data_IF_893768058350
#
_entry.id   IF_893768058350
#
_cell.length_a   1.000
_cell.length_b   1.000
_cell.length_c   1.000
_cell.angle_alpha   90.00
_cell.angle_beta   90.00
_cell.angle_gamma   90.00
#
_symmetry.space_group_name_H-M   'P 1'
#
loop_
_entity.id
_entity.type
_entity.pdbx_description
1 polymer ?
#
# COMPACT_ATOMS: atom_id res chain seq x y z
N UNK A 1 -17.20 -26.79 -13.84
CA UNK A 1 -16.36 -25.74 -14.70
C UNK A 1 -16.94 -24.40 -14.07
N UNK A 2 -18.35 -24.29 -13.94
CA UNK A 2 -18.54 -22.44 -13.39
C UNK A 2 -18.46 -22.35 -11.80
N UNK A 3 -18.23 -23.51 -11.33
CA UNK A 3 -17.49 -23.61 -9.70
C UNK A 3 -16.30 -22.85 -9.22
N UNK A 4 -15.46 -23.37 -10.64
CA UNK A 4 -14.42 -23.54 -10.32
C UNK A 4 -13.96 -21.51 -10.61
N UNK A 5 -14.85 -21.33 -11.73
CA UNK A 5 -14.56 -19.68 -11.94
C UNK A 5 -15.29 -18.73 -10.93
N UNK A 6 -16.12 -19.28 -10.23
CA UNK A 6 -16.38 -17.87 -8.75
C UNK A 6 -15.13 -18.05 -7.69
N UNK A 7 -14.18 -19.49 -7.54
CA UNK A 7 -13.66 -19.52 -6.41
C UNK A 7 -12.46 -18.73 -6.63
N UNK A 8 -11.97 -18.44 -8.21
CA UNK A 8 -10.97 -18.26 -8.52
C UNK A 8 -11.37 -16.85 -8.21
N UNK A 9 -12.04 -16.10 -9.13
CA UNK A 9 -12.58 -14.85 -8.75
C UNK A 9 -12.91 -14.12 -7.47
N UNK A 10 -13.35 -15.22 -6.41
CA UNK A 10 -13.26 -14.82 -5.14
C UNK A 10 -12.14 -14.68 -4.44
N UNK A 11 -10.87 -15.49 -4.50
CA UNK A 11 -9.73 -15.33 -4.15
C UNK A 11 -8.95 -14.14 -4.67
N UNK A 12 -9.24 -13.62 -5.79
CA UNK A 12 -8.54 -12.15 -6.68
C UNK A 12 -9.05 -11.26 -5.56
N UNK A 13 -10.53 -11.05 -5.61
CA UNK A 13 -10.84 -10.00 -4.92
C UNK A 13 -10.62 -10.55 -3.51
N UNK A 14 -10.64 -11.30 -2.86
CA UNK A 14 -9.67 -11.36 -1.24
C UNK A 14 -8.18 -10.92 -1.42
N UNK A 15 -7.44 -11.44 -2.27
CA UNK A 15 -5.78 -10.72 -2.38
C UNK A 15 -5.75 -9.28 -3.20
N UNK A 16 -6.25 -8.61 -3.52
CA UNK A 16 -6.71 -7.53 -3.87
C UNK A 16 -6.98 -6.78 -2.40
N UNK A 17 -8.38 -6.70 -2.00
CA UNK A 17 -8.33 -6.63 -0.79
C UNK A 17 -7.31 -6.43 0.76
N UNK A 18 -6.76 -7.80 0.83
CA UNK A 18 -5.53 -7.76 1.53
C UNK A 18 -4.07 -7.13 1.29
N UNK A 19 -3.93 -6.69 -0.04
CA UNK A 19 -3.16 -6.19 0.18
C UNK A 19 -3.14 -4.77 -0.27
N UNK A 20 -4.29 -4.31 -0.14
CA UNK A 20 -4.81 -3.01 -0.17
C UNK A 20 -4.61 -3.05 1.50
N UNK A 21 -5.71 -3.46 2.20
CA UNK A 21 -5.21 -3.23 3.59
C UNK A 21 -3.37 -3.20 4.25
N UNK A 22 -2.67 -4.26 3.67
CA UNK A 22 -1.13 -4.20 4.14
C UNK A 22 -0.40 -3.00 3.64
N UNK A 23 -0.56 -2.64 2.30
CA UNK A 23 -0.26 -1.62 1.61
C UNK A 23 -0.38 -0.03 2.37
N UNK A 24 -2.20 0.40 2.82
CA UNK A 24 -2.64 1.30 3.19
C UNK A 24 -1.67 1.49 4.97
N UNK A 25 -1.60 0.48 5.50
CA UNK A 25 -0.97 -0.08 6.86
C UNK A 25 0.75 0.80 6.64
N UNK A 26 1.38 0.26 6.03
CA UNK A 26 2.96 0.73 5.64
C UNK A 26 2.96 2.41 5.27
N UNK A 27 1.90 2.54 4.25
CA UNK A 27 2.28 3.91 3.63
C UNK A 27 1.72 4.96 5.04
N UNK A 28 0.63 4.01 5.55
CA UNK A 28 0.29 5.32 6.95
C UNK A 28 1.40 5.32 7.80
N UNK A 29 2.10 4.19 8.29
CA UNK A 29 3.26 4.28 8.84
C UNK A 29 4.16 5.32 8.44
N UNK A 30 4.58 4.69 7.35
CA UNK A 30 5.73 5.46 6.52
C UNK A 30 5.55 7.66 6.61
N UNK A 31 4.83 7.73 6.11
CA UNK A 31 4.16 9.00 6.03
C UNK A 31 3.92 9.42 7.36
N UNK A 32 3.10 8.76 8.64
CA UNK A 32 2.91 8.99 9.62
C UNK A 32 4.24 9.18 10.45
N UNK A 33 5.23 8.67 10.26
CA UNK A 33 6.74 8.58 10.90
C UNK A 33 7.74 9.79 10.46
N UNK A 34 7.12 10.21 8.88
CA UNK A 34 8.11 11.29 8.22
C UNK A 34 7.27 12.46 8.92
N UNK A 35 6.04 12.36 9.24
CA UNK A 35 5.27 13.83 9.96
C UNK A 35 6.42 14.21 11.09
N UNK A 36 6.09 13.30 11.69
CA UNK A 36 6.77 13.42 13.17
C UNK A 36 8.13 13.69 13.22
N UNK A 37 8.54 13.18 12.36
CA UNK A 37 10.38 13.76 11.82
C UNK A 37 10.52 15.12 11.69
N UNK A 38 9.34 15.80 10.37
CA UNK A 38 9.95 16.51 9.75
C UNK A 38 9.39 18.08 10.41
N UNK A 39 7.94 17.50 11.10
CA UNK A 39 6.68 19.04 12.37
C UNK A 39 7.14 18.30 13.70
N UNK A 40 8.16 17.60 13.46
CA UNK A 40 7.92 17.63 15.72
C UNK A 40 6.75 16.60 16.47
N UNK A 41 7.36 16.36 17.59
CA UNK A 41 6.26 15.68 18.31
C UNK A 41 4.86 16.26 17.93
N UNK A 42 4.64 17.44 18.20
CA UNK A 42 2.97 18.18 18.46
C UNK A 42 2.30 18.26 17.34
N UNK A 43 2.73 18.25 16.33
CA UNK A 43 2.62 18.83 14.39
C UNK A 43 2.32 17.44 13.90
N UNK A 44 3.56 16.83 14.32
CA UNK A 44 3.58 15.42 13.54
C UNK A 44 2.81 14.41 13.91
N UNK A 45 2.65 14.13 15.64
CA UNK A 45 2.03 12.79 16.23
C UNK A 45 0.38 13.52 15.85
N UNK A 46 0.23 14.91 16.31
CA UNK A 46 -1.42 15.19 16.43
C UNK A 46 -1.74 15.50 15.37
N UNK A 47 -0.96 16.33 14.35
CA UNK A 47 -1.96 16.40 12.73
C UNK A 47 -1.43 15.37 11.88
N UNK A 48 -0.40 15.28 11.59
CA UNK A 48 0.56 14.16 10.55
C UNK A 48 -0.55 13.14 10.30
N UNK A 49 -1.29 12.59 11.28
CA UNK A 49 -2.15 11.03 11.11
C UNK A 49 -3.46 11.77 9.89
N UNK A 50 -3.67 12.58 9.96
CA UNK A 50 -4.95 13.17 8.83
C UNK A 50 -4.19 13.63 7.00
N UNK A 51 -3.58 14.11 7.08
CA UNK A 51 -3.08 13.66 5.78
C UNK A 51 -2.06 12.85 5.29
N UNK A 52 -1.50 11.65 6.27
CA UNK A 52 -1.31 10.11 6.35
C UNK A 52 -2.25 9.30 5.93
N UNK A 53 -3.68 9.09 6.33
CA UNK A 53 -4.38 8.53 6.18
C UNK A 53 -4.97 8.86 4.52
N UNK A 54 -4.96 10.03 4.30
CA UNK A 54 -5.47 10.49 2.97
C UNK A 54 -4.15 9.72 1.83
N UNK A 55 -2.99 10.06 2.24
CA UNK A 55 -2.53 9.36 1.33
C UNK A 55 -1.92 7.67 1.27
N UNK A 56 -2.42 7.45 2.62
CA UNK A 56 -2.32 5.86 2.79
C UNK A 56 -3.53 5.33 1.65
N UNK A 57 -4.70 6.10 1.69
CA UNK A 57 -6.05 5.70 1.01
C UNK A 57 -5.99 5.59 -0.61
N UNK A 58 -5.04 6.95 -1.31
CA UNK A 58 -4.98 7.03 -2.48
C UNK A 58 -4.14 6.12 -3.50
N UNK A 59 -2.71 6.11 -2.24
CA UNK A 59 -1.72 5.19 -2.72
C UNK A 59 -1.85 3.54 -2.76
N UNK A 60 -2.75 3.00 -1.89
CA UNK A 60 -3.13 1.79 -1.63
C UNK A 60 -4.52 1.39 -2.42
N UNK A 61 -4.98 2.31 -3.16
CA UNK A 61 -5.57 1.71 -4.14
C UNK A 61 -4.87 1.36 -5.57
N UNK A 62 -3.60 2.08 -5.71
CA UNK A 62 -2.16 1.91 -6.83
C UNK A 62 -1.49 0.62 -6.47
N UNK A 63 -1.87 0.00 -5.27
CA UNK A 63 -1.11 -1.38 -4.82
C UNK A 63 -0.74 -2.14 -6.03
N UNK A 64 -1.11 -2.48 -7.03
CA UNK A 64 -1.19 -3.59 -7.72
C UNK A 64 -0.07 -3.09 -8.93
N UNK A 65 0.45 -2.00 -8.94
CA UNK A 65 1.28 -1.60 -9.65
C UNK A 65 2.50 -0.54 -9.21
N UNK A 66 2.35 -0.51 -7.65
CA UNK A 66 3.33 -0.36 -7.19
C UNK A 66 4.14 -1.99 -7.14
N UNK A 67 3.75 -3.08 -6.68
CA UNK A 67 4.23 -4.41 -6.95
C UNK A 67 5.05 -4.69 -8.21
N UNK A 68 4.09 -3.91 -9.13
CA UNK A 68 4.68 -4.07 -10.58
C UNK A 68 5.66 -3.56 -10.63
N UNK A 69 5.71 -2.18 -10.41
CA UNK A 69 7.08 -1.45 -10.20
C UNK A 69 7.92 -2.34 -10.16
N UNK A 70 7.82 -2.70 -8.49
CA UNK A 70 9.00 -3.84 -7.64
C UNK A 70 9.70 -4.20 -8.31
N UNK A 71 8.76 -5.27 -9.08
CA UNK A 71 9.17 -6.42 -9.69
C UNK A 71 9.74 -6.21 -10.52
N UNK A 72 9.46 -5.43 -11.72
CA UNK A 72 10.54 -4.94 -12.91
C UNK A 72 11.86 -4.46 -12.06
N UNK A 73 11.65 -3.22 -11.36
CA UNK A 73 13.42 -3.18 -11.17
C UNK A 73 13.90 -4.20 -10.49
N UNK A 74 13.57 -4.98 -9.80
CA UNK A 74 14.05 -6.24 -9.13
C UNK A 74 14.88 -6.99 -10.68
N UNK A 75 13.83 -7.48 -11.09
CA UNK A 75 14.08 -8.17 -12.52
C UNK A 75 15.40 -7.63 -13.41
N UNK A 76 15.39 -6.02 -13.89
CA UNK A 76 16.36 -5.37 -14.11
C UNK A 76 17.90 -5.48 -13.67
N UNK A 77 17.52 -5.28 -12.44
CA UNK A 77 18.55 -5.53 -11.16
C UNK A 77 19.38 -6.71 -11.41
N UNK A 78 18.61 -7.87 -11.40
CA UNK A 78 18.90 -9.26 -10.85
C UNK A 78 19.56 -9.98 -12.34
N UNK A 79 19.01 -9.21 -14.03
CA UNK A 79 19.21 -9.96 -14.76
C UNK A 79 20.28 -9.13 -15.61
N UNK A 80 20.72 -8.00 -15.18
CA UNK A 80 21.82 -7.16 -15.46
C UNK A 80 23.31 -8.04 -14.50
#
# INVERSE_FOLDING_TARGET
MLKTIHKASANWSTVYWVGYWICWFLIFLGCWAYCIGTYGFLLGVGLGWLPSVIAAYVLSLLWPLIVLAVGVIGWVLFVK
#
